data_IF_044141133431
#
_entry.id   IF_044141133431
#
_cell.length_a   1.000
_cell.length_b   1.000
_cell.length_c   1.000
_cell.angle_alpha   90.00
_cell.angle_beta   90.00
_cell.angle_gamma   90.00
#
_symmetry.space_group_name_H-M   'P 1'
#
loop_
_entity.id
_entity.type
_entity.pdbx_description
1 polymer ?
#
# COMPACT_ATOMS: atom_id res chain seq x y z
N UNK A 1 2.32 2.69 -24.50
CA UNK A 1 2.64 2.17 -22.86
C UNK A 1 4.08 2.54 -22.64
N UNK A 2 4.68 3.64 -22.14
CA UNK A 2 6.06 3.50 -22.56
C UNK A 2 6.72 2.56 -21.46
N UNK A 3 6.44 0.91 -22.02
CA UNK A 3 7.38 -0.25 -21.51
C UNK A 3 9.12 0.64 -20.42
N UNK A 4 9.43 2.08 -21.02
CA UNK A 4 10.96 2.44 -20.25
C UNK A 4 10.54 3.24 -18.98
N UNK A 5 9.23 3.45 -18.28
CA UNK A 5 8.85 4.09 -17.29
C UNK A 5 10.18 4.04 -16.39
N UNK A 6 10.63 4.76 -15.92
CA UNK A 6 12.33 4.38 -14.58
C UNK A 6 11.82 5.49 -13.24
N UNK A 7 11.72 5.45 -12.19
CA UNK A 7 12.01 5.83 -10.76
C UNK A 7 13.37 6.09 -10.93
N UNK A 8 14.04 7.19 -10.47
CA UNK A 8 14.95 7.38 -10.31
C UNK A 8 14.92 7.92 -9.13
N UNK A 9 14.38 8.60 -8.69
CA UNK A 9 14.55 9.60 -7.27
C UNK A 9 13.52 9.35 -6.14
N UNK A 10 13.61 9.77 -5.13
CA UNK A 10 12.82 9.81 -3.82
C UNK A 10 12.61 11.19 -3.80
N UNK A 11 11.38 11.91 -2.89
CA UNK A 11 10.12 10.64 -3.29
C UNK A 11 9.31 10.52 -4.49
N UNK A 12 8.96 9.87 -4.35
CA UNK A 12 8.83 9.00 -5.81
C UNK A 12 7.15 10.12 -6.43
N UNK A 13 7.10 11.21 -7.27
CA UNK A 13 6.44 12.04 -7.69
C UNK A 13 5.91 11.90 -9.12
N UNK A 14 4.27 12.55 -9.62
CA UNK A 14 3.88 12.82 -10.44
C UNK A 14 3.15 11.59 -11.00
N UNK A 15 3.58 11.25 -12.35
CA UNK A 15 2.86 10.27 -12.91
C UNK A 15 3.17 8.76 -12.33
N UNK A 16 4.29 8.18 -11.70
CA UNK A 16 5.01 7.51 -11.61
C UNK A 16 4.22 6.98 -9.85
N UNK A 17 3.98 8.00 -9.41
CA UNK A 17 3.36 8.31 -7.84
C UNK A 17 1.56 7.39 -8.13
N UNK A 18 1.10 8.53 -9.12
CA UNK A 18 -0.33 8.11 -9.17
C UNK A 18 -0.38 6.73 -9.68
N UNK A 19 0.59 5.87 -10.62
CA UNK A 19 0.40 4.31 -10.97
C UNK A 19 0.39 3.52 -9.53
N UNK A 20 1.96 4.03 -8.80
CA UNK A 20 1.97 3.30 -7.39
C UNK A 20 0.51 3.48 -6.47
N UNK A 21 -0.13 4.30 -6.59
CA UNK A 21 -1.31 4.51 -5.82
C UNK A 21 -2.19 3.63 -5.87
N UNK A 22 -2.43 3.79 -7.32
CA UNK A 22 -3.53 2.96 -8.01
C UNK A 22 -3.25 1.77 -7.85
N UNK A 23 -2.62 0.83 -7.80
CA UNK A 23 -1.87 -0.81 -7.85
C UNK A 23 -2.08 -0.84 -6.40
N UNK A 24 -1.55 0.21 -5.14
CA UNK A 24 -1.69 -0.03 -4.18
C UNK A 24 -2.98 -0.02 -3.44
N UNK A 25 -4.22 0.76 -4.23
CA UNK A 25 -5.97 0.90 -3.60
C UNK A 25 -6.18 -0.73 -4.66
N UNK A 26 -5.96 -0.88 -5.85
CA UNK A 26 -6.51 -2.15 -6.39
C UNK A 26 -5.87 -3.19 -5.80
N UNK A 27 -4.77 -3.71 -5.19
CA UNK A 27 -4.35 -4.71 -4.43
C UNK A 27 -4.72 -4.75 -2.81
N UNK A 28 -5.06 -3.17 -2.23
CA UNK A 28 -5.93 -3.07 -0.95
C UNK A 28 -7.06 -3.90 -0.75
N UNK A 29 -8.09 -3.79 -1.64
CA UNK A 29 -9.65 -3.58 -2.06
C UNK A 29 -9.34 -5.75 -2.24
N UNK A 30 -8.94 -5.96 -3.36
CA UNK A 30 -8.30 -7.32 -3.15
C UNK A 30 -8.26 -7.75 -1.96
N UNK A 31 -7.33 -7.25 -0.96
CA UNK A 31 -6.61 -8.34 0.02
C UNK A 31 -7.84 -7.98 0.79
N UNK A 32 -8.21 -6.63 1.40
CA UNK A 32 -9.10 -7.04 2.33
C UNK A 32 -10.14 -7.33 2.31
N UNK A 33 -10.93 -7.43 1.18
CA UNK A 33 -12.00 -8.53 0.66
C UNK A 33 -12.11 -9.54 0.59
N UNK A 34 -10.75 -10.63 0.70
CA UNK A 34 -10.69 -12.04 0.96
C UNK A 34 -9.81 -12.03 3.00
N UNK A 35 -9.49 -11.27 3.07
CA UNK A 35 -8.85 -11.76 4.89
C UNK A 35 -10.25 -11.33 5.85
N UNK A 36 -11.56 -10.39 5.19
CA UNK A 36 -12.47 -10.74 6.34
C UNK A 36 -11.75 -10.18 7.59
N UNK A 37 -10.94 -9.01 8.14
CA UNK A 37 -10.46 -8.53 8.86
C UNK A 37 -12.04 -8.22 10.12
N UNK A 38 -11.79 -8.30 11.56
CA UNK A 38 -13.07 -8.45 12.39
C UNK A 38 -13.37 -6.68 12.56
N UNK A 39 -12.87 -5.84 12.16
CA UNK A 39 -13.00 -5.03 12.51
C UNK A 39 -13.04 -3.53 10.91
N UNK A 40 -12.97 -4.68 9.63
CA UNK A 40 -12.68 -4.22 8.57
C UNK A 40 -13.55 -2.96 8.20
N UNK A 41 -14.13 -1.90 8.72
CA UNK A 41 -14.51 -0.24 8.60
C UNK A 41 -13.10 0.40 8.93
N UNK A 42 -12.76 -0.54 10.45
CA UNK A 42 -11.62 0.69 10.80
C UNK A 42 -10.60 0.39 10.32
N UNK A 43 -10.06 -0.55 9.85
CA UNK A 43 -9.40 -1.07 9.06
C UNK A 43 -8.76 -0.38 7.53
N UNK A 44 -10.27 -0.10 6.72
CA UNK A 44 -10.67 0.61 5.45
C UNK A 44 -10.10 2.57 6.46
N UNK A 45 -10.34 2.52 7.41
CA UNK A 45 -10.28 4.37 7.55
C UNK A 45 -9.19 4.42 8.17
N UNK A 46 -7.95 3.29 8.72
CA UNK A 46 -6.58 2.93 8.42
C UNK A 46 -5.59 3.45 7.52
N UNK A 47 -6.41 2.96 5.92
CA UNK A 47 -6.06 3.17 4.76
C UNK A 47 -4.94 4.41 4.54
N UNK A 48 -3.43 4.32 4.49
CA UNK A 48 -3.45 5.52 3.94
C UNK A 48 -2.14 5.00 2.66
N UNK A 49 -2.57 5.09 1.32
CA UNK A 49 -2.06 4.69 0.26
C UNK A 49 -0.68 5.70 0.33
N UNK A 50 -0.75 6.76 0.17
CA UNK A 50 0.72 7.90 0.07
C UNK A 50 1.63 7.63 0.86
N UNK A 51 1.24 7.24 2.50
CA UNK A 51 2.33 6.79 3.35
C UNK A 51 2.82 5.64 2.65
N UNK A 52 2.05 4.93 2.69
CA UNK A 52 2.23 3.27 2.42
C UNK A 52 3.41 3.51 1.12
N UNK A 53 3.21 3.77 -0.05
CA UNK A 53 4.45 4.30 -1.26
C UNK A 53 5.84 4.92 -0.45
N UNK A 54 5.41 6.23 0.40
CA UNK A 54 6.78 6.46 0.64
C UNK A 54 7.35 5.95 1.64
N UNK A 55 6.89 4.54 2.35
CA UNK A 55 7.51 3.88 2.76
C UNK A 55 7.99 2.15 2.20
N UNK A 56 7.51 2.25 1.17
CA UNK A 56 7.72 0.85 0.14
C UNK A 56 8.46 0.90 -0.34
N UNK A 57 8.54 1.85 -1.57
CA UNK A 57 10.12 2.28 -2.42
C UNK A 57 10.97 3.28 -1.42
N UNK A 58 11.99 2.66 -1.82
CA UNK A 58 13.11 2.86 -1.01
C UNK A 58 14.15 2.89 -1.91
N UNK A 59 15.07 3.91 -1.24
CA UNK A 59 16.65 4.05 -1.87
C UNK A 59 17.15 3.44 -2.76
N UNK A 60 17.24 2.11 -1.66
CA UNK A 60 18.36 0.40 -2.45
C UNK A 60 17.61 -0.11 -3.63
N UNK A 61 16.24 0.14 -3.88
CA UNK A 61 15.58 -0.31 -4.92
C UNK A 61 15.59 0.35 -6.04
N UNK A 62 16.24 1.51 -6.27
CA UNK A 62 16.61 2.76 -7.33
C UNK A 62 17.86 2.57 -8.13
N UNK A 63 17.83 2.61 -9.65
CA UNK A 63 16.67 2.85 -9.97
C UNK A 63 15.81 1.52 -10.65
N UNK A 64 14.98 1.56 -10.58
CA UNK A 64 13.39 0.34 -10.86
C UNK A 64 12.63 0.64 -11.62
N UNK A 65 12.49 -0.11 -12.55
CA UNK A 65 11.46 0.29 -13.75
C UNK A 65 9.67 0.30 -12.70
N UNK A 66 8.91 1.36 -13.38
CA UNK A 66 7.48 1.88 -12.71
C UNK A 66 6.75 0.46 -12.59
N UNK A 67 6.85 -0.32 -13.68
CA UNK A 67 5.85 -1.66 -14.05
C UNK A 67 6.46 -3.00 -12.54
N UNK A 68 7.73 -2.79 -12.01
CA UNK A 68 8.37 -3.54 -11.25
C UNK A 68 7.93 -3.06 -10.22
N UNK A 69 8.49 -1.54 -10.04
CA UNK A 69 7.69 -0.99 -8.33
C UNK A 69 6.25 -1.30 -8.23
N UNK A 70 5.55 -1.52 -9.09
CA UNK A 70 3.82 -1.79 -9.24
C UNK A 70 3.36 -3.19 -8.65
N UNK A 71 4.51 -4.09 -9.06
CA UNK A 71 4.73 -5.45 -9.09
C UNK A 71 5.04 -5.28 -7.37
N UNK A 72 5.76 -4.85 -6.95
CA UNK A 72 5.87 -4.56 -5.68
C UNK A 72 4.88 -4.70 -4.59
N UNK A 73 4.91 -3.18 -4.86
CA UNK A 73 3.69 -2.76 -4.23
C UNK A 73 2.62 -3.91 -4.10
N UNK A 74 2.05 -4.21 -5.14
CA UNK A 74 0.93 -5.38 -5.00
C UNK A 74 1.05 -6.59 -4.23
N UNK A 75 2.39 -7.25 -4.30
CA UNK A 75 2.69 -8.56 -3.50
C UNK A 75 3.20 -8.38 -1.97
N UNK A 76 3.91 -7.72 -1.91
CA UNK A 76 3.76 -6.65 -0.36
C UNK A 76 2.84 -6.44 0.19
N UNK A 77 1.94 -6.30 -0.38
CA UNK A 77 0.82 -5.08 0.34
C UNK A 77 0.28 -6.01 1.49
N UNK A 78 -0.02 -7.32 1.48
CA UNK A 78 -0.29 -8.22 2.46
C UNK A 78 0.09 -8.04 3.88
N UNK A 79 1.05 -7.54 3.93
CA UNK A 79 1.39 -7.44 5.10
C UNK A 79 1.46 -6.50 5.96
N UNK A 80 0.91 -5.69 4.82
CA UNK A 80 0.65 -3.91 5.59
C UNK A 80 -0.86 -3.88 6.10
N UNK A 81 -1.67 -4.58 5.21
CA UNK A 81 -2.90 -4.92 5.39
C UNK A 81 -3.56 -5.51 6.75
N UNK A 82 -2.61 -6.52 7.19
CA UNK A 82 -2.51 -7.17 8.27
C UNK A 82 -2.30 -6.52 9.37
N UNK A 83 -1.44 -5.23 9.35
CA UNK A 83 -0.92 -4.83 10.26
C UNK A 83 -2.14 -3.50 10.78
N UNK A 84 -2.73 -3.09 9.73
CA UNK A 84 -3.95 -2.46 9.46
C UNK A 84 -4.85 -2.96 10.79
N UNK A 85 -5.20 -4.08 9.76
CA UNK A 85 -6.60 -4.97 10.67
C UNK A 85 -5.66 -4.97 11.98
N UNK A 86 -4.76 -5.38 13.06
CA UNK A 86 -4.56 -5.76 14.01
C UNK A 86 -4.72 -4.34 14.96
N UNK A 87 -4.07 -3.09 14.33
CA UNK A 87 -4.45 -1.89 14.47
C UNK A 87 -5.98 -1.42 14.96
N UNK A 88 -6.46 -2.00 13.81
CA UNK A 88 -7.95 -1.54 14.20
C UNK A 88 -8.60 -2.67 15.49
N UNK A 89 -7.98 -3.56 15.70
CA UNK A 89 -8.60 -4.53 16.55
C UNK A 89 -8.02 -4.28 18.03
N UNK A 90 -6.96 -3.60 17.95
CA UNK A 90 -6.41 -2.96 19.37
C UNK A 90 -7.53 -1.51 19.63
N UNK A 91 -7.51 -0.68 18.76
CA UNK A 91 -8.51 0.13 18.86
C UNK A 91 -10.10 -0.10 19.30
N UNK A 92 -10.05 -0.76 18.48
CA UNK A 92 -11.60 -1.21 18.79
C UNK A 92 -11.85 -1.99 20.19
N UNK A 93 -10.34 -2.79 20.86
CA UNK A 93 -10.91 -3.05 22.07
C UNK A 93 -10.53 -2.13 23.14
N UNK A 94 -9.66 -0.89 23.02
CA UNK A 94 -9.56 -0.13 23.69
C UNK A 94 -10.77 1.27 24.15
N UNK A 95 -11.29 0.99 23.22
CA UNK A 95 -12.90 1.82 23.20
C UNK A 95 -14.14 0.66 24.00
N UNK A 96 -13.73 -0.30 24.48
CA UNK A 96 -14.78 -0.85 25.28
C UNK A 96 -14.84 -0.52 26.88
N UNK A 97 -15.61 0.00 27.30
CA UNK A 97 -15.62 0.86 28.75
C UNK A 97 -15.54 -0.46 29.69
#
# INVERSE_FOLDING_TARGET
MDTHAVIASLPVAGADRTVLIDAANAAFERIIGRMEPANEKLTRSLWDPEGYIDSEITANMLPISRDEAAYLVDVFLLHHVVELAVAADNEAAESRP
#
